data_IF_512910846164
#
_entry.id   IF_512910846164
#
_cell.length_a   1.000
_cell.length_b   1.000
_cell.length_c   1.000
_cell.angle_alpha   90.00
_cell.angle_beta   90.00
_cell.angle_gamma   90.00
#
_symmetry.space_group_name_H-M   'P 1'
#
loop_
_entity.id
_entity.type
_entity.pdbx_description
1 polymer ?
#
# COMPACT_ATOMS: atom_id res chain seq x y z
N UNK A 1 13.94 13.97 -7.55
CA UNK A 1 14.24 12.13 -6.72
C UNK A 1 13.59 11.13 -7.45
N UNK A 2 13.02 11.38 -7.62
CA UNK A 2 12.52 11.00 -9.22
C UNK A 2 12.87 10.89 -10.95
N UNK A 3 13.33 12.43 -10.87
CA UNK A 3 14.09 12.68 -12.34
C UNK A 3 15.18 12.48 -12.05
N UNK A 4 16.15 12.52 -11.32
CA UNK A 4 17.57 11.80 -11.31
C UNK A 4 17.89 10.32 -11.46
N UNK A 5 16.61 9.57 -11.30
CA UNK A 5 16.78 8.24 -11.34
C UNK A 5 15.87 7.84 -12.89
N UNK A 6 15.61 8.50 -13.35
CA UNK A 6 15.06 8.86 -14.98
C UNK A 6 16.26 9.40 -15.73
N UNK A 7 16.75 10.34 -15.46
CA UNK A 7 17.96 11.17 -16.24
C UNK A 7 19.02 9.42 -16.40
N UNK A 8 19.71 8.75 -15.44
CA UNK A 8 20.40 7.94 -15.34
C UNK A 8 19.98 6.66 -15.97
N UNK A 9 18.88 6.33 -16.17
CA UNK A 9 18.39 5.45 -17.36
C UNK A 9 18.36 6.09 -18.96
N UNK A 10 18.16 7.28 -18.92
CA UNK A 10 18.73 7.61 -19.86
C UNK A 10 19.80 7.28 -20.53
N UNK A 11 20.65 8.16 -19.53
CA UNK A 11 22.36 8.15 -19.61
C UNK A 11 22.10 6.41 -20.31
N UNK A 12 22.12 5.50 -19.58
CA UNK A 12 22.38 4.08 -19.29
C UNK A 12 21.89 3.93 -20.86
N UNK A 13 20.57 4.52 -21.47
CA UNK A 13 20.63 3.69 -22.94
C UNK A 13 21.49 4.60 -24.19
N UNK A 14 21.91 5.74 -23.66
CA UNK A 14 22.59 6.19 -24.98
C UNK A 14 24.16 5.58 -24.51
N UNK A 15 24.77 5.04 -23.65
CA UNK A 15 25.88 4.61 -23.64
C UNK A 15 25.57 2.85 -24.42
N UNK A 16 24.43 2.20 -24.24
CA UNK A 16 24.32 1.51 -24.72
C UNK A 16 23.70 0.91 -26.24
N UNK A 17 23.43 2.67 -26.67
CA UNK A 17 23.73 2.64 -28.05
C UNK A 17 25.09 3.10 -28.53
N UNK A 18 25.90 3.62 -28.02
CA UNK A 18 27.51 3.95 -28.49
C UNK A 18 28.17 2.43 -27.99
N UNK A 19 27.38 1.29 -27.89
CA UNK A 19 28.05 -0.26 -27.48
C UNK A 19 28.62 -0.08 -26.16
N UNK A 20 29.14 0.84 -24.97
CA UNK A 20 29.85 0.82 -24.03
C UNK A 20 29.53 0.21 -23.10
N UNK A 21 27.88 -0.54 -22.86
CA UNK A 21 26.89 -0.80 -22.43
C UNK A 21 26.07 -1.93 -22.80
N UNK A 22 26.05 -2.69 -21.99
CA UNK A 22 25.07 -4.36 -22.53
C UNK A 22 23.78 -4.12 -22.10
N UNK A 23 22.59 -4.64 -23.14
CA UNK A 23 21.49 -4.60 -22.91
C UNK A 23 20.56 -5.12 -21.62
N UNK A 24 21.28 -5.83 -21.17
CA UNK A 24 21.53 -6.54 -19.64
C UNK A 24 21.23 -5.85 -18.48
N UNK A 25 22.18 -4.77 -18.96
CA UNK A 25 22.77 -3.93 -17.52
C UNK A 25 21.61 -2.79 -17.68
N UNK A 26 21.46 -2.32 -19.02
CA UNK A 26 20.39 -1.05 -18.85
C UNK A 26 19.26 -1.53 -18.03
N UNK A 27 18.71 -3.05 -18.32
CA UNK A 27 17.70 -3.39 -18.11
C UNK A 27 17.33 -3.84 -16.59
N UNK A 28 18.90 -4.18 -15.94
CA UNK A 28 19.12 -3.63 -14.75
C UNK A 28 18.91 -2.72 -13.90
N UNK A 29 19.24 -1.54 -14.51
CA UNK A 29 19.10 -0.11 -14.13
C UNK A 29 17.01 0.00 -14.24
N UNK A 30 16.71 -0.22 -15.68
CA UNK A 30 15.29 -0.08 -15.70
C UNK A 30 14.58 -0.43 -14.64
N UNK A 31 14.73 -2.20 -14.23
CA UNK A 31 13.98 -2.70 -13.25
C UNK A 31 14.08 -2.01 -11.79
N UNK A 32 15.57 -1.59 -11.15
CA UNK A 32 15.37 -0.20 -10.37
C UNK A 32 14.89 1.30 -10.14
N UNK A 33 15.08 1.74 -11.23
CA UNK A 33 14.28 2.92 -11.53
C UNK A 33 12.24 2.76 -11.28
N UNK A 34 12.00 1.34 -11.92
CA UNK A 34 10.73 1.35 -11.98
C UNK A 34 10.29 0.72 -10.49
N UNK A 35 11.00 -0.17 -10.01
CA UNK A 35 11.13 -0.84 -8.14
C UNK A 35 10.66 0.89 -7.48
N UNK A 36 11.85 1.55 -7.49
CA UNK A 36 11.40 3.26 -6.83
C UNK A 36 10.30 3.44 -7.25
N UNK A 37 10.29 3.94 -8.37
CA UNK A 37 8.44 4.55 -8.82
C UNK A 37 7.59 3.75 -8.36
N UNK A 38 7.02 2.36 -8.43
CA UNK A 38 6.39 1.96 -7.37
C UNK A 38 6.45 1.81 -6.01
N UNK A 39 7.85 1.64 -5.47
CA UNK A 39 7.75 2.21 -4.03
C UNK A 39 7.53 3.70 -3.26
N UNK A 40 7.59 4.72 -4.16
CA UNK A 40 7.17 5.50 -3.92
C UNK A 40 5.54 6.27 -4.30
N UNK A 41 4.77 5.49 -5.08
CA UNK A 41 3.37 5.45 -4.91
C UNK A 41 2.63 4.44 -4.12
N UNK A 42 3.35 3.99 -3.55
CA UNK A 42 2.42 2.84 -2.10
C UNK A 42 2.66 3.77 -0.71
N UNK A 43 1.23 4.23 -1.10
CA UNK A 43 1.34 4.85 0.66
C UNK A 43 1.48 3.92 1.74
N UNK A 44 2.66 4.28 3.08
CA UNK A 44 3.21 3.73 4.06
C UNK A 44 1.68 3.36 5.12
N UNK A 45 1.58 2.21 5.71
CA UNK A 45 0.51 1.78 6.24
C UNK A 45 1.09 2.49 7.61
N UNK A 46 0.04 3.00 7.77
CA UNK A 46 -0.16 3.65 9.31
C UNK A 46 -1.02 2.93 10.34
N UNK A 47 -0.20 3.31 11.75
CA UNK A 47 -0.71 2.29 12.64
C UNK A 47 -2.07 3.03 13.12
N UNK A 48 -2.99 1.90 13.66
CA UNK A 48 -4.36 2.48 14.30
C UNK A 48 -5.02 2.38 15.23
N UNK A 49 -5.90 3.48 16.55
CA UNK A 49 -5.97 3.25 17.74
C UNK A 49 -7.64 2.44 17.17
N UNK A 50 -7.57 1.67 18.63
CA UNK A 50 -9.31 1.25 18.22
C UNK A 50 -10.20 2.33 18.57
N UNK A 51 -10.34 3.34 18.74
CA UNK A 51 -10.75 4.27 18.32
C UNK A 51 -10.96 4.91 16.69
N UNK A 52 -9.74 4.57 16.26
CA UNK A 52 -9.93 4.94 14.81
C UNK A 52 -10.79 4.17 13.74
N UNK A 53 -10.45 2.98 14.00
CA UNK A 53 -11.02 1.94 13.62
C UNK A 53 -12.57 1.64 13.96
N UNK A 54 -13.24 2.18 15.02
CA UNK A 54 -14.18 2.34 15.18
C UNK A 54 -14.92 3.19 14.16
N UNK A 55 -14.22 4.43 14.22
CA UNK A 55 -14.77 5.75 13.34
C UNK A 55 -15.10 5.86 11.90
N UNK A 56 -13.88 4.72 11.01
CA UNK A 56 -13.65 4.40 10.18
C UNK A 56 -15.23 3.31 9.83
N UNK A 57 -15.03 2.78 11.46
CA UNK A 57 -16.01 1.20 10.75
C UNK A 57 -17.97 2.47 10.89
N UNK A 58 -18.35 2.98 11.87
CA UNK A 58 -19.32 3.95 11.83
C UNK A 58 -19.39 5.06 10.99
N UNK A 59 -18.55 5.44 10.38
CA UNK A 59 -18.64 6.76 9.24
C UNK A 59 -19.21 6.25 8.51
N UNK A 60 -18.74 4.33 7.80
CA UNK A 60 -19.77 3.95 6.71
C UNK A 60 -20.75 3.20 7.14
N UNK A 61 -21.55 2.94 7.82
CA UNK A 61 -22.79 2.60 8.44
C UNK A 61 -22.65 1.05 9.15
N UNK A 62 -21.19 0.47 9.23
CA UNK A 62 -21.01 -0.80 9.21
C UNK A 62 -20.67 -1.46 10.71
N UNK A 63 -21.63 -2.32 10.91
CA UNK A 63 -21.56 -3.05 12.38
C UNK A 63 -20.09 -3.85 12.34
N UNK A 64 -19.72 -4.64 13.79
CA UNK A 64 -18.19 -4.91 13.47
C UNK A 64 -18.22 -6.09 12.95
N UNK A 65 -19.75 -6.47 12.50
CA UNK A 65 -19.43 -8.33 11.92
C UNK A 65 -19.59 -7.74 10.41
N UNK A 66 -20.25 -6.44 10.02
CA UNK A 66 -20.08 -6.12 8.74
C UNK A 66 -18.86 -6.20 8.15
N UNK A 67 -17.62 -4.72 8.91
CA UNK A 67 -16.63 -4.35 8.69
C UNK A 67 -15.21 -5.96 8.86
N UNK A 68 -15.77 -7.12 9.56
CA UNK A 68 -15.04 -8.26 9.44
C UNK A 68 -15.25 -9.13 8.87
N UNK A 69 -16.50 -9.00 7.96
CA UNK A 69 -16.49 -9.64 7.00
C UNK A 69 -16.20 -9.07 5.57
N UNK A 70 -15.54 -7.57 5.52
CA UNK A 70 -14.95 -7.28 4.20
C UNK A 70 -13.23 -7.15 4.31
N UNK A 71 -12.79 -7.55 5.88
CA UNK A 71 -11.80 -7.57 5.88
C UNK A 71 -11.11 -9.19 6.11
N UNK A 72 -12.11 -10.47 5.70
CA UNK A 72 -11.85 -11.69 6.28
C UNK A 72 -11.87 -11.66 7.59
N UNK A 73 -11.95 -11.37 8.28
CA UNK A 73 -11.91 -11.31 9.53
C UNK A 73 -13.28 -11.87 10.67
N UNK A 74 -12.85 -12.34 11.57
CA UNK A 74 -13.57 -12.16 12.66
C UNK A 74 -14.03 -11.07 13.42
N UNK A 75 -15.59 -11.36 13.86
CA UNK A 75 -15.88 -10.43 14.50
C UNK A 75 -15.09 -9.88 15.98
N UNK A 76 -15.00 -11.12 16.35
CA UNK A 76 -13.87 -10.81 17.80
C UNK A 76 -12.82 -9.76 17.51
N UNK A 77 -11.74 -9.98 16.65
CA UNK A 77 -10.76 -9.25 16.18
C UNK A 77 -11.26 -8.03 15.99
N UNK A 78 -12.15 -7.36 15.08
CA UNK A 78 -12.72 -6.08 15.46
C UNK A 78 -12.71 -5.49 16.49
N UNK A 79 -13.65 -6.10 17.33
CA UNK A 79 -13.89 -5.80 18.80
C UNK A 79 -12.38 -5.86 19.99
N UNK A 80 -11.57 -6.80 19.88
CA UNK A 80 -10.54 -6.63 20.52
C UNK A 80 -9.86 -5.19 19.35
N UNK A 81 -9.52 -5.11 18.05
CA UNK A 81 -8.73 -4.24 17.69
C UNK A 81 -9.55 -2.33 18.76
N UNK A 82 -10.67 -2.22 18.64
CA UNK A 82 -11.73 -1.49 18.82
C UNK A 82 -11.54 -0.99 20.36
N UNK A 83 -10.89 -2.02 21.64
CA UNK A 83 -11.20 -1.93 22.68
C UNK A 83 -9.38 -1.69 22.75
N UNK A 84 -8.35 -1.61 21.77
CA UNK A 84 -7.23 -1.63 21.72
C UNK A 84 -5.77 -2.72 22.48
N UNK A 85 -7.24 -3.87 22.65
CA UNK A 85 -6.88 -5.05 23.27
C UNK A 85 -5.57 -6.18 22.56
N UNK A 86 -5.67 -6.04 21.14
CA UNK A 86 -4.54 -6.06 20.23
C UNK A 86 -4.48 -5.52 19.23
N UNK A 87 -3.41 -5.64 18.36
CA UNK A 87 -3.21 -4.56 17.19
C UNK A 87 -4.12 -5.38 15.62
N UNK A 88 -4.13 -4.93 14.62
CA UNK A 88 -4.61 -5.22 13.66
C UNK A 88 -2.41 -5.79 12.69
N UNK A 89 -3.21 -6.83 12.31
CA UNK A 89 -2.24 -7.42 11.56
C UNK A 89 -1.65 -6.01 10.06
N UNK A 90 -0.22 -6.30 9.95
CA UNK A 90 0.07 -5.76 8.80
C UNK A 90 -1.06 -5.85 7.43
N UNK A 91 -1.23 -6.89 7.16
CA UNK A 91 -2.45 -7.05 6.16
C UNK A 91 -3.73 -6.19 6.37
N UNK A 92 -4.30 -6.56 7.37
CA UNK A 92 -5.96 -5.73 7.96
C UNK A 92 -5.40 -4.33 8.30
N UNK A 93 -4.08 -3.90 8.41
CA UNK A 93 -4.05 -2.56 8.64
C UNK A 93 -4.10 -1.75 7.47
N UNK A 94 -3.19 -2.27 6.23
CA UNK A 94 -3.19 -1.63 5.32
C UNK A 94 -4.44 -1.90 4.70
N UNK A 95 -5.57 -2.82 4.78
CA UNK A 95 -6.91 -2.66 4.57
C UNK A 95 -7.75 -1.57 5.22
N UNK A 96 -7.47 -1.31 6.58
CA UNK A 96 -8.33 -0.33 7.31
C UNK A 96 -7.78 1.27 6.79
N UNK A 97 -6.09 1.73 6.65
CA UNK A 97 -5.64 2.41 5.82
C UNK A 97 -6.44 2.60 4.61
N UNK A 98 -6.73 1.55 3.55
CA UNK A 98 -7.54 2.04 2.64
C UNK A 98 -9.24 2.03 3.09
N UNK A 99 -9.47 1.52 3.33
CA UNK A 99 -11.20 2.11 3.69
C UNK A 99 -11.66 3.17 4.14
N UNK A 100 -10.06 3.64 5.21
CA UNK A 100 -10.51 5.00 5.56
C UNK A 100 -9.96 6.41 4.64
N UNK A 101 -9.73 6.05 3.66
CA UNK A 101 -9.16 7.15 2.53
C UNK A 101 -10.19 6.66 1.40
N UNK A 102 -10.16 5.49 0.71
CA UNK A 102 -10.82 5.12 -0.50
C UNK A 102 -12.92 5.15 -0.02
N UNK A 103 -12.54 4.67 1.16
CA UNK A 103 -14.32 3.89 1.10
C UNK A 103 -14.38 2.13 1.45
N UNK A 104 -15.40 1.38 1.35
CA UNK A 104 -15.49 0.46 1.42
C UNK A 104 -16.04 0.04 -0.38
N UNK A 105 -16.65 0.86 -1.26
CA UNK A 105 -16.70 0.70 -2.65
C UNK A 105 -15.62 0.20 -3.25
N UNK A 106 -14.46 -0.06 -2.76
CA UNK A 106 -13.18 -0.63 -2.93
C UNK A 106 -13.13 -2.41 -3.47
N UNK A 107 -14.29 -2.99 -2.62
CA UNK A 107 -14.50 -3.89 -2.40
C UNK A 107 -16.02 -4.55 -2.69
N UNK A 108 -16.54 -3.62 -3.63
CA UNK A 108 -17.90 -3.95 -4.06
C UNK A 108 -17.55 -4.46 -5.15
N UNK A 109 -19.07 -5.46 -5.60
CA UNK A 109 -18.74 -6.42 -6.71
C UNK A 109 -18.73 -5.68 -7.85
#
# INVERSE_FOLDING_TARGET
MSDKLQMMLEDAKELNALGLMSDSEVDAIAVMVKAREVSARIAKVKSMTGEEIKAIRTRYGMSQSVLAHTMGMSKESVSKWERNEIKPSGPALRILNTLAIKGPEVFAK
#
